data_IF_432573587293
#
_entry.id   IF_432573587293
#
_cell.length_a   1.000
_cell.length_b   1.000
_cell.length_c   1.000
_cell.angle_alpha   90.00
_cell.angle_beta   90.00
_cell.angle_gamma   90.00
#
_symmetry.space_group_name_H-M   'P 1'
#
loop_
_entity.id
_entity.type
_entity.pdbx_description
1 polymer ?
#
# COMPACT_ATOMS: atom_id res chain seq x y z
N UNK A 1 74.13 70.11 -12.21
CA UNK A 1 73.40 69.62 -13.58
C UNK A 1 72.71 68.32 -12.95
N UNK A 2 71.75 67.91 -12.12
CA UNK A 2 70.84 68.38 -12.12
C UNK A 2 69.73 67.77 -13.39
N UNK A 3 68.87 66.97 -13.98
CA UNK A 3 67.40 66.51 -14.48
C UNK A 3 66.97 65.48 -13.76
N UNK A 4 65.92 65.51 -13.57
CA UNK A 4 65.14 65.14 -12.73
C UNK A 4 63.43 64.63 -13.55
N UNK A 5 63.31 63.71 -13.76
CA UNK A 5 61.61 63.48 -14.02
C UNK A 5 61.08 61.93 -13.87
N UNK A 6 60.27 61.07 -12.90
CA UNK A 6 59.19 61.58 -12.66
C UNK A 6 58.36 60.70 -14.15
N UNK A 7 57.37 59.43 -13.66
CA UNK A 7 56.93 59.27 -12.07
C UNK A 7 55.73 58.00 -12.83
N UNK A 8 54.96 57.57 -12.10
CA UNK A 8 53.67 57.13 -12.00
C UNK A 8 53.52 56.49 -13.26
N UNK A 9 52.43 54.85 -13.32
CA UNK A 9 51.91 54.24 -12.42
C UNK A 9 51.63 52.96 -12.82
N UNK A 10 51.15 52.17 -11.70
CA UNK A 10 51.25 50.66 -11.49
C UNK A 10 51.30 49.31 -10.70
N UNK A 11 51.76 50.23 -9.40
CA UNK A 11 51.39 49.50 -8.32
C UNK A 11 50.02 49.56 -7.58
N UNK A 12 49.19 49.04 -8.05
CA UNK A 12 48.11 48.93 -7.96
C UNK A 12 46.92 48.16 -8.00
N UNK A 13 47.27 46.65 -8.42
CA UNK A 13 46.41 45.43 -8.12
C UNK A 13 47.19 44.06 -7.68
N UNK A 14 47.72 44.82 -6.75
CA UNK A 14 47.81 44.07 -5.46
C UNK A 14 46.94 44.16 -4.16
N UNK A 15 45.78 44.80 -4.49
CA UNK A 15 44.05 44.32 -3.94
C UNK A 15 43.50 43.50 -3.87
N UNK A 16 43.78 42.41 -2.84
CA UNK A 16 42.98 41.99 -2.42
C UNK A 16 42.03 41.00 -3.26
N UNK A 17 42.59 40.09 -3.91
CA UNK A 17 41.88 38.81 -3.83
C UNK A 17 41.86 37.79 -2.99
N UNK A 18 40.81 38.20 -2.08
CA UNK A 18 41.10 37.56 -0.97
C UNK A 18 39.64 36.46 -1.50
N UNK A 19 40.61 35.43 -2.15
CA UNK A 19 39.80 34.02 -2.21
C UNK A 19 38.87 33.60 -0.78
N UNK A 20 37.57 33.96 -0.55
CA UNK A 20 36.29 33.40 -0.77
C UNK A 20 36.81 31.86 -1.10
N UNK A 21 37.40 31.25 -0.52
CA UNK A 21 37.21 30.01 -0.73
C UNK A 21 35.51 29.46 -0.01
N UNK A 22 34.20 29.69 -0.36
CA UNK A 22 33.27 29.22 -0.20
C UNK A 22 33.31 28.10 -0.09
N UNK A 23 33.47 27.73 1.38
CA UNK A 23 33.19 25.91 1.65
C UNK A 23 32.33 25.52 1.69
N UNK A 24 31.37 25.05 0.33
CA UNK A 24 30.42 24.67 -0.36
C UNK A 24 30.28 23.25 0.57
N UNK A 25 28.94 23.76 1.81
CA UNK A 25 28.57 22.67 2.72
C UNK A 25 28.12 21.76 2.25
N UNK A 26 28.33 20.49 2.24
CA UNK A 26 28.04 19.00 1.56
C UNK A 26 26.71 19.14 2.35
N UNK A 27 25.99 18.25 1.36
CA UNK A 27 24.67 18.35 1.83
C UNK A 27 24.35 16.58 3.28
N UNK A 28 23.72 17.34 3.99
CA UNK A 28 23.58 16.42 5.18
C UNK A 28 22.54 15.73 5.45
N UNK A 29 21.96 15.04 6.03
CA UNK A 29 20.75 14.21 6.31
C UNK A 29 20.64 13.91 7.60
N UNK A 30 20.00 15.43 8.99
CA UNK A 30 20.24 15.22 9.94
C UNK A 30 19.48 14.20 11.01
N UNK A 31 18.25 13.54 10.21
CA UNK A 31 17.46 12.83 11.20
C UNK A 31 16.86 12.37 9.99
N UNK A 32 16.74 10.52 9.79
CA UNK A 32 15.17 9.94 9.77
C UNK A 32 14.70 9.01 10.13
N UNK A 33 13.18 10.04 10.80
CA UNK A 33 12.10 9.02 11.30
C UNK A 33 11.36 8.01 10.52
N UNK A 34 11.15 6.70 11.13
CA UNK A 34 9.99 6.28 10.67
C UNK A 34 8.65 5.65 11.39
N UNK A 35 7.88 7.06 10.31
CA UNK A 35 6.80 7.01 11.16
C UNK A 35 5.47 6.19 11.32
N UNK A 36 5.75 5.22 10.02
CA UNK A 36 4.61 3.73 9.88
C UNK A 36 5.58 2.75 9.30
N UNK A 37 4.92 1.52 9.23
CA UNK A 37 6.23 0.43 8.83
C UNK A 37 6.21 0.74 7.36
N UNK A 38 5.63 1.68 6.52
CA UNK A 38 5.17 2.39 5.36
C UNK A 38 5.86 3.48 4.86
N UNK A 39 5.80 4.26 5.94
CA UNK A 39 6.67 5.89 6.06
C UNK A 39 7.79 6.25 6.11
N UNK A 40 8.63 7.16 5.50
CA UNK A 40 9.58 7.44 6.53
C UNK A 40 9.55 9.20 6.43
N UNK A 41 10.21 9.36 7.38
CA UNK A 41 10.59 11.27 7.12
C UNK A 41 11.92 11.16 7.20
N UNK A 42 12.40 11.90 6.28
CA UNK A 42 13.50 12.35 5.97
C UNK A 42 13.89 13.66 6.12
N UNK A 43 15.04 14.33 6.97
CA UNK A 43 15.13 15.81 7.47
C UNK A 43 16.44 15.59 6.40
N UNK A 44 16.40 16.84 5.59
CA UNK A 44 17.86 17.22 5.03
C UNK A 44 18.17 18.13 5.47
N UNK A 45 19.65 19.13 5.98
CA UNK A 45 20.21 20.77 5.66
C UNK A 45 21.02 20.21 4.56
N UNK A 46 21.32 22.10 4.31
CA UNK A 46 22.53 22.07 3.47
C UNK A 46 22.16 21.89 2.17
N UNK A 47 21.16 21.74 1.54
CA UNK A 47 20.64 21.11 0.13
C UNK A 47 20.59 22.50 -0.75
N UNK A 48 22.10 23.14 -1.47
CA UNK A 48 22.14 24.17 -1.95
C UNK A 48 21.25 24.27 -3.25
N UNK A 49 20.51 22.57 -3.83
CA UNK A 49 20.00 22.57 -5.13
C UNK A 49 18.83 21.70 -4.96
N UNK A 50 18.15 21.38 -5.64
CA UNK A 50 17.09 19.91 -6.15
C UNK A 50 18.12 19.21 -6.00
N UNK A 51 17.68 17.71 -5.86
CA UNK A 51 18.38 16.58 -5.99
C UNK A 51 17.64 15.27 -5.57
N UNK A 52 18.31 13.92 -5.59
CA UNK A 52 17.65 12.65 -5.39
C UNK A 52 18.04 11.88 -3.99
N UNK A 53 16.88 11.56 -3.50
CA UNK A 53 16.86 10.58 -2.23
C UNK A 53 17.39 9.23 -2.25
N UNK A 54 18.32 8.81 -2.29
CA UNK A 54 19.03 7.30 -2.15
C UNK A 54 18.04 6.42 -1.55
N UNK A 55 17.42 5.23 -1.96
CA UNK A 55 17.46 4.42 -0.71
C UNK A 55 17.81 2.98 -1.04
N UNK A 56 18.49 2.33 0.04
CA UNK A 56 18.95 0.49 -0.50
C UNK A 56 18.58 -0.14 0.67
N UNK A 57 18.69 -1.47 0.41
CA UNK A 57 19.05 -2.01 1.86
C UNK A 57 20.32 -2.91 1.74
N UNK A 58 21.51 -2.09 0.92
CA UNK A 58 22.73 -2.40 0.90
C UNK A 58 23.59 -0.95 0.87
N UNK A 59 24.97 -0.94 1.49
CA UNK A 59 25.41 0.38 1.43
C UNK A 59 26.33 0.92 -0.08
N UNK A 60 25.95 0.10 -1.02
CA UNK A 60 26.66 0.26 -2.67
C UNK A 60 26.15 0.10 -3.82
N UNK A 61 24.97 -0.49 -3.76
CA UNK A 61 24.01 -0.37 -4.75
C UNK A 61 22.78 0.84 -4.16
N UNK A 62 22.12 1.91 -5.09
CA UNK A 62 20.97 2.16 -4.66
C UNK A 62 20.29 2.43 -5.79
N UNK A 63 18.86 1.73 -5.87
CA UNK A 63 17.77 1.27 -6.45
C UNK A 63 16.62 2.24 -6.35
N UNK A 64 16.24 3.20 -5.34
CA UNK A 64 14.80 3.22 -5.17
C UNK A 64 15.78 5.26 -4.77
N UNK A 65 14.94 5.78 -5.66
CA UNK A 65 16.04 7.48 -5.82
C UNK A 65 14.46 8.27 -5.83
N UNK A 66 14.11 9.41 -4.65
CA UNK A 66 13.16 10.43 -4.66
C UNK A 66 13.50 11.82 -4.33
N UNK A 67 12.87 12.86 -5.36
CA UNK A 67 13.31 14.29 -5.96
C UNK A 67 13.16 14.62 -4.41
N UNK A 68 14.36 15.51 -4.17
CA UNK A 68 13.78 16.45 -3.09
C UNK A 68 13.93 18.54 -3.20
N UNK A 69 13.71 18.84 -2.97
CA UNK A 69 13.85 20.56 -2.96
C UNK A 69 14.31 21.13 -2.24
N UNK A 70 15.69 21.45 -2.24
CA UNK A 70 16.25 21.60 -1.10
C UNK A 70 16.16 21.23 0.19
N UNK A 71 17.15 22.12 1.10
CA UNK A 71 15.86 22.06 2.86
C UNK A 71 14.87 21.97 2.85
N UNK A 72 14.43 20.51 4.10
CA UNK A 72 13.47 20.61 4.11
C UNK A 72 13.25 18.92 4.86
N UNK A 73 11.70 19.07 5.01
CA UNK A 73 11.14 17.09 5.75
C UNK A 73 10.98 16.95 4.51
N UNK A 74 11.16 15.65 4.07
CA UNK A 74 10.73 14.71 3.20
C UNK A 74 9.62 13.64 3.69
N UNK A 75 8.49 13.41 3.52
CA UNK A 75 7.67 11.91 3.58
C UNK A 75 7.98 11.18 2.38
N UNK A 76 8.32 9.78 2.35
CA UNK A 76 8.24 8.80 1.80
C UNK A 76 7.66 7.77 2.17
N UNK A 77 6.52 7.41 1.17
CA UNK A 77 5.90 6.35 1.35
C UNK A 77 6.25 5.27 0.48
N UNK A 78 6.67 4.01 0.86
CA UNK A 78 6.95 2.96 0.42
C UNK A 78 6.44 1.78 0.77
N UNK A 79 6.13 0.93 -0.10
CA UNK A 79 5.29 -0.64 0.10
C UNK A 79 6.81 -1.55 -0.43
N UNK A 80 7.99 -1.19 0.11
CA UNK A 80 9.37 -1.74 0.04
C UNK A 80 10.11 -2.43 1.31
N UNK A 81 9.59 -1.74 2.14
CA UNK A 81 10.29 -1.15 3.44
C UNK A 81 9.93 -2.65 4.03
N UNK A 82 10.93 -4.07 4.03
CA UNK A 82 10.98 -5.12 5.18
C UNK A 82 11.94 -4.55 6.09
N UNK A 83 11.62 -5.59 7.52
CA UNK A 83 12.31 -5.67 8.71
C UNK A 83 14.11 -5.85 8.03
N UNK A 84 14.74 -4.40 8.11
CA UNK A 84 15.88 -4.80 7.96
C UNK A 84 16.88 -3.55 7.84
N UNK A 85 17.89 -3.20 8.10
CA UNK A 85 18.73 -2.48 7.89
C UNK A 85 19.09 -1.48 6.42
N UNK A 86 18.54 -0.84 6.36
CA UNK A 86 18.47 0.11 5.66
C UNK A 86 19.25 1.46 5.24
N UNK A 87 19.86 1.82 4.16
CA UNK A 87 20.53 3.13 3.69
C UNK A 87 20.53 4.24 2.98
N UNK A 88 20.76 4.90 3.56
CA UNK A 88 20.16 6.52 2.98
C UNK A 88 21.36 7.31 2.43
N UNK A 89 21.20 8.25 1.21
CA UNK A 89 22.31 8.62 0.95
C UNK A 89 20.94 10.26 -0.10
N UNK A 90 21.48 11.64 0.21
CA UNK A 90 21.16 12.43 -0.68
C UNK A 90 22.20 13.44 -1.28
N UNK A 91 21.51 13.58 -2.50
CA UNK A 91 22.65 13.91 -3.58
C UNK A 91 21.98 15.46 -3.96
N UNK A 92 22.85 16.42 -4.33
CA UNK A 92 22.73 17.42 -5.09
C UNK A 92 23.48 17.86 -6.23
N UNK A 93 23.37 18.89 -6.67
CA UNK A 93 24.44 19.05 -8.32
C UNK A 93 25.71 19.33 -7.60
N UNK A 94 25.94 19.39 -6.27
CA UNK A 94 27.23 20.42 -5.36
C UNK A 94 27.85 19.10 -4.87
N UNK A 95 27.30 17.73 -4.29
CA UNK A 95 27.80 16.88 -3.71
C UNK A 95 26.60 15.86 -3.66
N UNK A 96 27.23 14.69 -2.43
CA UNK A 96 26.37 13.98 -1.93
C UNK A 96 26.91 13.39 -0.13
N UNK A 97 25.50 13.73 0.23
CA UNK A 97 25.79 13.22 1.79
C UNK A 97 26.54 11.66 2.47
N UNK A 98 26.92 11.82 3.73
CA UNK A 98 27.45 10.67 3.88
C UNK A 98 26.53 9.54 4.03
N UNK A 99 26.58 8.49 3.97
CA UNK A 99 25.35 7.06 4.14
C UNK A 99 24.86 6.91 5.18
N UNK A 100 23.78 7.02 5.75
CA UNK A 100 22.84 6.80 7.07
C UNK A 100 22.43 5.59 7.00
N UNK A 101 22.55 4.64 8.06
CA UNK A 101 22.55 3.40 8.38
C UNK A 101 20.96 3.46 9.14
N UNK A 102 19.72 3.15 8.82
CA UNK A 102 18.57 2.96 9.99
C UNK A 102 18.03 1.30 10.01
N UNK A 103 17.95 1.14 10.88
CA UNK A 103 17.30 -0.22 11.22
C UNK A 103 15.77 -0.10 11.29
N UNK A 104 14.98 -0.60 10.36
CA UNK A 104 13.59 -0.57 10.25
C UNK A 104 13.32 -1.83 10.54
N UNK A 105 12.58 -1.90 12.34
CA UNK A 105 11.88 -2.71 13.21
C UNK A 105 10.46 -2.40 12.34
N UNK A 106 10.04 -3.01 11.17
CA UNK A 106 8.56 -3.09 11.18
C UNK A 106 8.44 -4.76 11.32
N UNK A 107 7.71 -4.45 12.69
CA UNK A 107 6.41 -5.60 13.08
C UNK A 107 5.60 -5.20 11.96
N UNK A 108 6.05 -5.86 10.75
CA UNK A 108 4.76 -6.42 10.32
C UNK A 108 3.79 -7.63 11.14
N UNK A 109 2.90 -6.48 11.57
CA UNK A 109 1.82 -7.59 12.28
C UNK A 109 1.21 -8.48 11.40
N UNK A 110 1.54 -9.88 11.55
CA UNK A 110 0.72 -10.85 10.56
C UNK A 110 0.02 -11.29 11.23
N UNK A 111 -1.34 -10.64 10.83
CA UNK A 111 -2.67 -10.77 11.55
C UNK A 111 -2.72 -12.45 11.95
N UNK A 112 -1.91 -12.59 13.26
CA UNK A 112 -1.93 -14.01 13.84
C UNK A 112 -3.39 -14.16 13.47
N UNK A 113 -4.04 -15.13 12.51
CA UNK A 113 -5.12 -15.63 12.25
C UNK A 113 -5.31 -17.01 13.19
N UNK A 114 -6.35 -16.67 14.42
CA UNK A 114 -5.66 -17.75 16.14
C UNK A 114 -7.15 -18.39 15.26
N UNK A 115 -6.92 -19.62 14.66
CA UNK A 115 -7.66 -20.62 14.13
C UNK A 115 -7.52 -21.62 15.46
N UNK A 116 -7.07 -21.58 16.25
CA UNK A 116 -7.35 -22.76 17.60
C UNK A 116 -8.57 -22.43 18.13
N UNK A 117 -8.81 -21.71 18.15
CA UNK A 117 -10.70 -21.90 18.26
C UNK A 117 -11.34 -22.40 17.56
N UNK A 118 -11.66 -22.19 16.44
CA UNK A 118 -12.16 -23.51 15.69
C UNK A 118 -11.73 -24.32 15.68
N UNK A 119 -10.27 -25.19 15.44
CA UNK A 119 -9.92 -26.36 16.16
C UNK A 119 -10.10 -26.92 16.61
N UNK A 120 -10.60 -26.23 18.32
CA UNK A 120 -10.85 -26.91 19.31
C UNK A 120 -12.58 -27.23 18.82
N UNK A 121 -13.48 -25.98 18.41
CA UNK A 121 -14.55 -26.49 18.37
C UNK A 121 -15.08 -27.18 17.46
N UNK A 122 -14.29 -27.98 16.48
CA UNK A 122 -14.39 -29.20 16.03
C UNK A 122 -13.67 -30.62 16.57
N UNK A 123 -12.53 -30.27 17.43
CA UNK A 123 -12.43 -31.33 18.79
C UNK A 123 -13.26 -31.76 19.65
N UNK A 124 -14.36 -30.44 20.06
CA UNK A 124 -15.28 -30.69 21.30
C UNK A 124 -16.31 -31.90 20.50
N UNK A 125 -16.58 -32.30 19.81
CA UNK A 125 -16.96 -33.48 19.34
C UNK A 125 -16.70 -34.95 19.53
N UNK A 126 -15.58 -35.14 20.04
CA UNK A 126 -14.98 -36.46 20.51
C UNK A 126 -14.51 -37.05 19.39
N UNK A 127 -14.38 -38.43 19.30
CA UNK A 127 -13.93 -39.42 18.64
C UNK A 127 -14.33 -39.66 17.40
N UNK A 128 -15.71 -39.12 16.78
CA UNK A 128 -16.56 -39.10 16.02
C UNK A 128 -16.89 -38.21 15.30
N UNK A 129 -16.44 -37.35 14.12
CA UNK A 129 -16.44 -36.33 13.57
C UNK A 129 -17.93 -35.76 13.44
N UNK A 130 -18.17 -34.72 13.90
CA UNK A 130 -20.01 -34.08 14.38
C UNK A 130 -20.06 -33.48 12.65
N UNK A 131 -20.71 -33.76 11.99
CA UNK A 131 -20.49 -33.10 10.66
C UNK A 131 -21.54 -32.02 10.60
N UNK A 132 -22.57 -31.88 11.74
CA UNK A 132 -23.06 -30.51 12.12
C UNK A 132 -22.05 -29.08 12.83
N UNK A 133 -21.26 -29.51 13.24
CA UNK A 133 -20.30 -29.10 13.91
C UNK A 133 -18.93 -28.21 12.33
N UNK A 134 -19.25 -29.33 11.06
CA UNK A 134 -18.00 -28.58 10.09
C UNK A 134 -18.58 -28.28 9.08
N UNK A 135 -20.27 -28.31 9.39
CA UNK A 135 -20.83 -27.52 8.22
C UNK A 135 -20.82 -25.80 8.88
N UNK A 136 -20.46 -25.69 10.62
CA UNK A 136 -20.61 -24.10 11.09
C UNK A 136 -19.18 -24.09 10.91
N UNK A 137 -18.42 -24.63 11.17
CA UNK A 137 -16.94 -24.17 11.25
C UNK A 137 -16.17 -23.73 10.13
N UNK A 138 -16.67 -25.06 8.68
CA UNK A 138 -15.43 -24.28 7.63
C UNK A 138 -15.99 -23.28 6.95
N UNK A 139 -17.36 -22.58 7.27
CA UNK A 139 -17.71 -21.35 6.53
C UNK A 139 -16.98 -20.22 7.43
N UNK A 140 -16.81 -20.49 9.03
CA UNK A 140 -16.41 -19.86 10.03
C UNK A 140 -14.81 -19.00 9.58
N UNK A 141 -13.89 -19.72 9.02
CA UNK A 141 -12.56 -19.67 8.51
C UNK A 141 -12.80 -18.78 7.58
N UNK A 142 -13.71 -19.26 6.18
CA UNK A 142 -13.31 -17.94 5.32
C UNK A 142 -14.31 -16.85 5.31
N UNK A 143 -15.55 -16.68 5.89
CA UNK A 143 -15.71 -15.13 6.46
C UNK A 143 -15.30 -14.53 7.65
N UNK A 144 -14.00 -15.68 8.12
CA UNK A 144 -13.31 -14.52 9.26
C UNK A 144 -12.00 -14.13 8.39
N UNK A 145 -11.74 -14.28 7.58
CA UNK A 145 -10.92 -13.68 6.16
C UNK A 145 -11.39 -13.29 5.14
N UNK A 146 -12.50 -12.97 4.60
CA UNK A 146 -13.40 -12.44 3.74
C UNK A 146 -14.64 -11.79 4.21
N UNK A 147 -14.86 -11.47 5.11
CA UNK A 147 -16.20 -11.18 5.98
C UNK A 147 -17.43 -11.71 4.82
N UNK A 148 -17.84 -10.03 4.90
CA UNK A 148 -19.61 -10.08 3.64
C UNK A 148 -19.09 -10.88 2.60
N UNK A 149 -17.86 -10.04 1.49
CA UNK A 149 -17.34 -10.65 0.76
C UNK A 149 -17.33 -12.07 0.38
N UNK A 150 -17.26 -13.57 1.16
CA UNK A 150 -17.44 -14.87 0.84
C UNK A 150 -18.68 -14.95 0.60
N UNK A 151 -19.78 -14.28 1.17
CA UNK A 151 -21.56 -14.86 0.39
C UNK A 151 -21.41 -14.40 -0.76
N UNK A 152 -21.11 -12.87 -1.09
CA UNK A 152 -21.30 -12.43 -2.32
C UNK A 152 -20.73 -13.31 -3.28
N UNK A 153 -19.45 -13.83 -3.17
CA UNK A 153 -18.44 -14.95 -3.90
C UNK A 153 -19.42 -16.17 -4.01
N UNK A 154 -19.38 -16.89 -2.85
CA UNK A 154 -20.06 -18.22 -2.64
C UNK A 154 -21.60 -18.66 -3.52
N UNK A 155 -22.46 -17.47 -3.06
CA UNK A 155 -23.45 -17.55 -3.79
C UNK A 155 -23.70 -16.82 -5.43
N UNK A 156 -23.33 -15.32 -5.13
CA UNK A 156 -23.48 -14.48 -6.31
C UNK A 156 -22.84 -14.89 -7.29
N UNK A 157 -21.44 -15.71 -7.01
CA UNK A 157 -20.60 -16.24 -8.03
C UNK A 157 -20.99 -17.50 -8.96
N UNK A 158 -21.72 -18.49 -8.14
CA UNK A 158 -22.66 -19.36 -8.91
C UNK A 158 -23.98 -18.84 -9.68
N UNK A 159 -24.35 -18.03 -9.03
CA UNK A 159 -25.82 -17.45 -9.79
C UNK A 159 -25.19 -16.37 -10.75
N UNK A 160 -24.28 -16.01 -11.32
CA UNK A 160 -23.77 -15.11 -12.19
C UNK A 160 -23.47 -16.41 -13.33
N UNK A 161 -22.75 -17.43 -12.72
CA UNK A 161 -22.32 -17.95 -13.40
C UNK A 161 -23.42 -18.57 -14.41
N UNK A 162 -24.17 -19.46 -13.30
CA UNK A 162 -25.53 -19.93 -13.80
C UNK A 162 -26.46 -18.91 -14.92
N UNK A 163 -26.39 -17.96 -14.91
CA UNK A 163 -26.62 -16.71 -15.68
C UNK A 163 -26.53 -16.48 -17.24
N UNK A 164 -24.69 -16.65 -16.44
CA UNK A 164 -24.24 -16.84 -18.13
C UNK A 164 -24.36 -17.68 -18.80
N UNK A 165 -24.24 -19.21 -18.69
CA UNK A 165 -24.38 -20.17 -19.29
C UNK A 165 -25.88 -20.48 -19.78
N UNK A 166 -26.70 -19.78 -18.93
CA UNK A 166 -28.22 -20.01 -19.93
C UNK A 166 -28.36 -19.39 -21.10
N UNK A 167 -28.42 -20.17 -22.27
CA UNK A 167 -29.40 -19.05 -22.80
C UNK A 167 -30.58 -18.53 -22.70
N UNK A 168 -31.79 -18.53 -22.08
CA UNK A 168 -32.61 -17.93 -20.92
C UNK A 168 -32.32 -17.75 -19.55
N UNK A 169 -32.66 -16.54 -19.49
CA UNK A 169 -32.76 -16.12 -17.80
C UNK A 169 -33.82 -16.52 -17.22
N UNK A 170 -34.41 -17.09 -17.91
CA UNK A 170 -36.03 -17.05 -17.11
C UNK A 170 -35.74 -18.42 -15.65
N UNK A 171 -34.90 -19.44 -16.01
CA UNK A 171 -34.38 -20.66 -15.31
C UNK A 171 -33.65 -19.81 -14.14
N UNK A 172 -32.67 -19.09 -14.25
CA UNK A 172 -31.49 -19.04 -13.56
C UNK A 172 -32.83 -17.69 -12.35
N UNK A 173 -33.40 -17.04 -13.19
CA UNK A 173 -34.60 -16.02 -12.43
C UNK A 173 -35.30 -16.63 -11.46
N UNK A 174 -35.65 -18.10 -11.19
CA UNK A 174 -36.51 -18.46 -10.69
C UNK A 174 -35.44 -19.17 -9.13
N UNK A 175 -34.51 -19.68 -9.81
CA UNK A 175 -33.99 -20.41 -8.58
C UNK A 175 -33.36 -19.29 -7.68
N UNK A 176 -32.87 -17.83 -8.43
CA UNK A 176 -32.31 -16.83 -7.82
C UNK A 176 -33.52 -16.50 -6.47
N UNK A 177 -34.61 -16.46 -6.59
CA UNK A 177 -35.53 -16.19 -6.33
C UNK A 177 -36.16 -16.84 -5.11
N UNK A 178 -35.87 -18.28 -5.30
CA UNK A 178 -36.31 -19.21 -4.44
C UNK A 178 -34.79 -19.64 -3.41
N UNK A 179 -33.70 -19.17 -4.18
CA UNK A 179 -32.44 -19.11 -3.17
C UNK A 179 -32.58 -18.12 -2.17
N UNK A 180 -32.71 -16.58 -2.67
CA UNK A 180 -32.62 -15.44 -2.52
C UNK A 180 -33.11 -15.42 -1.30
N UNK A 181 -34.62 -15.86 -1.43
CA UNK A 181 -35.83 -15.99 0.08
C UNK A 181 -34.64 -16.93 1.10
N UNK A 182 -34.43 -18.10 0.74
CA UNK A 182 -33.75 -18.99 1.57
C UNK A 182 -32.59 -18.51 2.27
N UNK A 183 -32.24 -17.66 1.80
CA UNK A 183 -30.81 -17.08 1.84
C UNK A 183 -30.90 -15.83 3.03
N UNK A 184 -32.53 -15.06 3.20
CA UNK A 184 -33.03 -14.19 3.67
C UNK A 184 -32.49 -14.92 5.20
N UNK A 185 -33.13 -15.96 5.69
CA UNK A 185 -33.25 -16.79 7.05
C UNK A 185 -32.14 -17.62 7.13
N UNK A 186 -31.19 -17.55 6.48
CA UNK A 186 -29.43 -18.21 6.56
C UNK A 186 -28.37 -17.44 6.98
N UNK A 187 -28.56 -16.45 6.45
CA UNK A 187 -27.14 -15.29 6.69
C UNK A 187 -27.47 -14.90 7.91
N UNK A 188 -26.16 -14.24 8.37
CA UNK A 188 -26.10 -13.35 9.09
C UNK A 188 -26.61 -12.10 8.75
N UNK A 189 -27.73 -11.12 9.71
CA UNK A 189 -28.04 -10.02 9.54
C UNK A 189 -27.19 -8.32 8.63
N UNK A 190 -25.82 -8.89 8.43
CA UNK A 190 -24.88 -7.94 7.96
C UNK A 190 -24.62 -8.64 6.49
N UNK A 191 -25.40 -9.50 6.09
CA UNK A 191 -24.95 -10.20 4.71
C UNK A 191 -26.46 -10.53 4.18
N UNK A 192 -27.57 -9.56 4.84
CA UNK A 192 -29.06 -10.24 3.89
C UNK A 192 -29.01 -9.28 2.94
N UNK A 193 -27.85 -8.09 2.65
CA UNK A 193 -27.85 -7.07 1.55
C UNK A 193 -28.07 -8.00 0.33
N UNK A 194 -26.91 -9.42 0.10
CA UNK A 194 -26.62 -9.44 -0.64
C UNK A 194 -27.87 -10.50 -1.42
N UNK A 195 -28.61 -10.99 -0.47
CA UNK A 195 -29.65 -11.54 -1.03
C UNK A 195 -31.11 -10.88 -1.33
N UNK A 196 -30.95 -9.66 -0.94
CA UNK A 196 -31.92 -8.76 -2.05
C UNK A 196 -31.56 -8.23 -2.68
N UNK A 197 -30.22 -8.05 -2.88
CA UNK A 197 -29.50 -7.72 -4.72
C UNK A 197 -29.89 -8.89 -5.45
N UNK A 198 -29.48 -10.18 -5.00
CA UNK A 198 -30.08 -11.14 -6.04
C UNK A 198 -31.02 -11.27 -5.74
N UNK A 199 -32.10 -11.29 -5.51
CA UNK A 199 -33.90 -11.36 -5.23
C UNK A 199 -34.33 -9.91 -6.39
N UNK A 200 -33.76 -8.93 -6.29
CA UNK A 200 -34.12 -8.02 -7.20
C UNK A 200 -33.97 -8.55 -8.40
N UNK A 201 -32.48 -8.65 -8.45
CA UNK A 201 -32.07 -9.03 -9.84
C UNK A 201 -32.61 -10.49 -10.23
N UNK A 202 -33.21 -11.32 -9.99
CA UNK A 202 -33.97 -12.16 -9.94
C UNK A 202 -35.54 -11.62 -10.62
N UNK A 203 -36.13 -10.66 -10.00
CA UNK A 203 -37.27 -10.34 -10.03
C UNK A 203 -37.05 -9.35 -11.82
N UNK A 204 -35.95 -8.91 -11.89
CA UNK A 204 -35.81 -8.09 -12.95
C UNK A 204 -35.36 -9.31 -14.29
N UNK A 205 -35.06 -10.11 -13.96
CA UNK A 205 -34.72 -11.27 -14.69
C UNK A 205 -36.19 -11.73 -15.67
N UNK A 206 -37.13 -11.95 -14.14
CA UNK A 206 -38.18 -13.02 -14.94
C UNK A 206 -39.17 -11.59 -15.56
N UNK A 207 -39.42 -10.38 -15.13
CA UNK A 207 -39.97 -9.62 -15.92
C UNK A 207 -39.51 -9.58 -17.17
N UNK A 208 -38.07 -9.25 -17.57
CA UNK A 208 -37.33 -9.22 -18.41
C UNK A 208 -38.46 -10.85 -20.14
N UNK A 209 -38.15 -11.31 -19.03
CA UNK A 209 -38.40 -12.82 -19.97
C UNK A 209 -39.88 -12.92 -20.25
N UNK A 210 -40.96 -12.05 -19.46
CA UNK A 210 -42.29 -12.15 -19.67
C UNK A 210 -42.32 -10.91 -20.67
N UNK A 211 -41.82 -10.01 -20.75
CA UNK A 211 -41.66 -8.59 -21.40
C UNK A 211 -41.02 -9.28 -23.26
N UNK A 212 -40.07 -9.75 -23.34
CA UNK A 212 -39.53 -10.65 -24.57
C UNK A 212 -39.92 -12.08 -25.06
N UNK A 213 -40.74 -12.61 -24.29
CA UNK A 213 -42.02 -13.45 -24.78
C UNK A 213 -43.47 -13.01 -25.36
N UNK A 214 -43.66 -11.58 -24.99
CA UNK A 214 -44.88 -11.21 -25.49
C UNK A 214 -44.95 -10.28 -26.80
N UNK A 215 -43.27 -9.71 -27.20
CA UNK A 215 -42.91 -8.94 -28.69
C UNK A 215 -42.52 -10.05 -29.82
#
# INVERSE_FOLDING_TARGET
MAERKSGWKGVCIFGILLLFVATAQAIDITRITITSPTTIRVVIENANSSGYIFISPTNTSFPYAFSHQGNGTYTITTTFLKPATWYFKACDNTGCSNVISVDVSAEEQLLEQNFTSQFNTLMQGGNLLNISKLGETIPSVYTSLLTDMFWAMFFGGIFLAYWIRQEDVMLPSIVGMISGVAMIGLLPPSAQHIAYILLVISIAGTLYTIIKTRR
#
